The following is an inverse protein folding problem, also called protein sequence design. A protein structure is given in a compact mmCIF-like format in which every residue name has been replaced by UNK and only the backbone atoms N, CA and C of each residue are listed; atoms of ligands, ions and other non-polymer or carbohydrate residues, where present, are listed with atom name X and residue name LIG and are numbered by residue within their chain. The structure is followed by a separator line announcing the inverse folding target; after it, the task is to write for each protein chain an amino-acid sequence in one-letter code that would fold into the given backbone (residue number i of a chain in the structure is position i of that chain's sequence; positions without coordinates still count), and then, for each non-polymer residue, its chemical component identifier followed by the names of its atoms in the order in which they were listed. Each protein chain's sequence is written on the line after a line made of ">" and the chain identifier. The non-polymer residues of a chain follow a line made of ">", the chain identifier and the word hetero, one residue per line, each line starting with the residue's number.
data_IF_095352207161
#
_entry.id   IF_095352207161
#
_cell.length_a   1.000
_cell.length_b   1.000
_cell.length_c   1.000
_cell.angle_alpha   90.00
_cell.angle_beta   90.00
_cell.angle_gamma   90.00
#
_symmetry.space_group_name_H-M   'P 1'
#
loop_
_entity.id
_entity.type
_entity.pdbx_description
1 polymer ?
#
# COMPACT_ATOMS: atom_id res chain seq x y z
N UNK A 1 5.03 -65.76 50.02
CA UNK A 1 3.72 -65.43 50.67
C UNK A 1 3.44 -64.29 51.80
N UNK A 2 1.78 -63.59 51.11
CA UNK A 2 1.75 -62.81 51.30
C UNK A 2 0.50 -62.53 52.67
N UNK A 3 0.62 -61.30 53.41
CA UNK A 3 -0.31 -60.39 53.93
C UNK A 3 -0.17 -59.54 54.90
N UNK A 4 -0.84 -58.71 54.27
CA UNK A 4 -1.61 -57.07 54.19
C UNK A 4 -1.88 -56.99 55.99
N UNK A 5 -1.26 -55.56 56.42
CA UNK A 5 -2.70 -54.68 57.02
C UNK A 5 -2.09 -53.25 57.16
N UNK A 6 -2.33 -51.96 56.86
CA UNK A 6 -3.28 -51.25 57.03
C UNK A 6 -3.06 -50.17 58.77
N UNK A 7 -2.79 -49.45 58.19
CA UNK A 7 -2.90 -48.21 59.22
C UNK A 7 -3.31 -46.96 58.73
N UNK A 8 -4.68 -46.98 58.50
CA UNK A 8 -5.01 -45.72 58.33
C UNK A 8 -4.84 -44.30 58.50
N UNK A 9 -4.57 -43.81 57.48
CA UNK A 9 -3.95 -42.29 57.96
C UNK A 9 -5.45 -41.21 57.47
N UNK A 10 -6.54 -41.16 58.34
CA UNK A 10 -7.52 -40.37 57.95
C UNK A 10 -6.71 -39.02 58.15
N UNK A 11 -6.31 -38.28 57.15
CA UNK A 11 -6.00 -37.21 57.00
C UNK A 11 -7.06 -36.34 56.92
N UNK A 12 -7.37 -35.99 58.06
CA UNK A 12 -8.94 -34.59 58.20
C UNK A 12 -8.60 -33.56 56.73
N UNK A 13 -8.91 -33.38 55.51
CA UNK A 13 -9.06 -32.57 54.70
C UNK A 13 -9.57 -31.36 55.43
N UNK A 14 -8.70 -30.62 56.20
CA UNK A 14 -8.81 -29.06 56.69
C UNK A 14 -9.71 -28.36 55.30
N UNK A 15 -11.43 -27.84 55.05
CA UNK A 15 -11.76 -27.23 54.04
C UNK A 15 -11.05 -25.90 54.11
N UNK A 16 -9.86 -25.55 53.52
CA UNK A 16 -9.37 -23.82 53.50
C UNK A 16 -10.35 -22.95 52.80
N UNK A 17 -11.65 -23.11 53.17
CA UNK A 17 -12.77 -22.16 52.72
C UNK A 17 -11.81 -20.72 52.12
N UNK A 18 -11.89 -20.49 50.92
CA UNK A 18 -11.23 -19.33 49.82
C UNK A 18 -11.95 -18.02 50.96
N UNK A 19 -10.92 -17.69 51.66
CA UNK A 19 -11.15 -15.98 52.16
C UNK A 19 -11.34 -15.09 50.58
N UNK A 20 -12.63 -14.77 50.12
CA UNK A 20 -13.03 -13.73 49.51
C UNK A 20 -12.36 -12.39 50.18
N UNK A 21 -11.32 -11.94 49.50
CA UNK A 21 -10.42 -10.88 50.09
C UNK A 21 -11.21 -9.56 49.42
N UNK A 22 -12.39 -9.12 50.14
CA UNK A 22 -12.79 -7.52 49.48
C UNK A 22 -11.61 -7.06 49.40
N UNK A 23 -11.24 -5.76 48.18
CA UNK A 23 -10.43 -4.95 48.01
C UNK A 23 -10.97 -3.85 48.52
N UNK A 24 -10.57 -3.52 49.44
CA UNK A 24 -11.01 -1.82 50.45
C UNK A 24 -10.62 -0.51 49.19
N UNK A 25 -11.93 -0.29 48.70
CA UNK A 25 -11.36 1.00 47.35
C UNK A 25 -10.43 1.93 47.40
N UNK A 26 -9.04 1.60 46.74
CA UNK A 26 -8.22 2.42 46.81
C UNK A 26 -6.68 1.07 46.57
N UNK A 27 -7.23 -0.08 47.05
CA UNK A 27 -5.78 -0.81 46.76
C UNK A 27 -6.27 -1.94 45.47
N UNK A 28 -4.57 -1.74 44.79
CA UNK A 28 -4.91 -1.99 43.27
C UNK A 28 -4.56 -3.22 43.59
N UNK A 29 -5.30 -4.68 42.96
CA UNK A 29 -5.01 -6.04 43.30
C UNK A 29 -4.05 -6.76 42.58
N UNK A 30 -3.37 -7.62 43.01
CA UNK A 30 -2.07 -8.16 42.91
C UNK A 30 -2.42 -8.79 41.45
N UNK A 31 -1.64 -7.76 40.55
CA UNK A 31 -1.32 -7.95 39.20
C UNK A 31 -0.91 -9.35 38.78
N UNK A 32 -1.87 -9.94 38.02
CA UNK A 32 -0.87 -11.46 37.44
C UNK A 32 0.24 -10.94 36.89
N UNK A 33 1.70 -12.24 36.97
CA UNK A 33 2.54 -12.17 36.37
C UNK A 33 2.50 -12.11 35.24
N UNK A 34 1.87 -12.04 34.27
CA UNK A 34 1.27 -12.18 32.63
C UNK A 34 1.15 -10.94 32.51
N UNK A 35 0.01 -10.34 33.58
CA UNK A 35 -0.09 -8.76 32.83
C UNK A 35 1.22 -8.07 33.41
N UNK A 36 1.84 -7.87 34.28
CA UNK A 36 3.13 -7.52 34.85
C UNK A 36 3.96 -7.50 33.18
N UNK A 37 4.30 -8.23 32.65
CA UNK A 37 5.35 -8.89 31.90
C UNK A 37 4.19 -7.55 30.38
N UNK A 38 3.27 -7.76 29.98
CA UNK A 38 2.91 -7.09 28.96
C UNK A 38 2.80 -5.70 29.28
N UNK A 39 2.47 -5.17 30.29
CA UNK A 39 2.70 -3.95 30.60
C UNK A 39 3.71 -3.42 30.63
N UNK A 40 4.75 -3.73 31.34
CA UNK A 40 6.51 -3.61 30.91
C UNK A 40 6.94 -3.72 29.47
N UNK A 41 6.63 -4.42 29.03
CA UNK A 41 7.40 -4.56 27.65
C UNK A 41 7.04 -4.28 26.46
N UNK A 42 5.16 -3.97 26.47
CA UNK A 42 5.12 -3.16 25.41
C UNK A 42 5.24 -1.98 25.00
N UNK A 43 5.34 -1.25 26.03
CA UNK A 43 5.56 0.25 26.30
C UNK A 43 7.31 0.44 25.14
N UNK A 44 8.10 -0.47 25.70
CA UNK A 44 9.38 -0.27 25.51
C UNK A 44 9.63 -0.74 24.00
N UNK A 45 8.70 -1.27 23.75
CA UNK A 45 8.54 -1.80 21.58
C UNK A 45 7.97 -0.51 20.91
N UNK A 46 7.50 0.43 21.77
CA UNK A 46 6.78 1.57 20.98
C UNK A 46 7.66 2.31 20.38
N UNK A 47 8.80 2.65 20.93
CA UNK A 47 10.09 3.39 19.92
C UNK A 47 10.56 3.00 18.77
N UNK A 48 10.98 1.49 18.70
CA UNK A 48 11.25 1.08 17.45
C UNK A 48 10.50 0.32 16.44
N UNK A 49 9.11 0.43 17.19
CA UNK A 49 8.25 0.63 15.85
C UNK A 49 7.79 1.85 15.74
N UNK A 50 8.07 3.13 16.16
CA UNK A 50 7.77 4.51 15.10
C UNK A 50 9.41 4.96 14.91
N UNK A 51 10.59 4.10 15.13
CA UNK A 51 11.71 4.48 14.16
C UNK A 51 11.62 3.73 12.86
N UNK A 52 11.24 2.45 12.77
CA UNK A 52 10.66 1.78 11.78
C UNK A 52 10.12 2.26 11.20
N UNK A 53 8.05 2.99 11.34
CA UNK A 53 7.73 3.27 10.08
C UNK A 53 8.35 4.75 10.01
N UNK A 54 9.02 5.31 10.52
CA UNK A 54 9.23 6.35 9.93
C UNK A 54 10.24 6.55 9.07
N UNK A 55 11.07 5.61 9.18
CA UNK A 55 12.12 4.90 7.96
C UNK A 55 11.29 4.51 6.87
N UNK A 56 10.74 3.77 6.88
CA UNK A 56 9.81 3.13 5.85
C UNK A 56 9.01 4.41 5.09
N UNK A 57 8.23 5.12 5.71
CA UNK A 57 7.56 6.43 5.08
C UNK A 57 8.28 7.46 4.65
N UNK A 58 9.99 6.99 5.15
CA UNK A 58 10.17 8.42 4.39
C UNK A 58 11.02 7.71 2.96
N UNK A 59 11.87 6.28 3.41
CA UNK A 59 11.94 5.78 1.49
C UNK A 59 11.16 5.56 0.74
N UNK A 60 9.41 5.09 1.34
CA UNK A 60 8.55 5.51 0.28
C UNK A 60 8.19 6.86 -0.35
N UNK A 61 8.32 7.95 0.56
CA UNK A 61 8.01 9.02 -0.03
C UNK A 61 9.27 9.39 -1.41
N UNK A 62 10.54 9.24 -0.51
CA UNK A 62 11.92 8.64 -2.05
C UNK A 62 11.33 8.32 -2.91
N UNK A 63 10.96 7.01 -3.31
CA UNK A 63 10.35 6.23 -4.25
C UNK A 63 9.36 6.86 -5.04
N UNK A 64 8.29 7.46 -4.14
CA UNK A 64 7.38 8.16 -4.99
C UNK A 64 7.45 9.60 -5.42
N UNK A 65 8.54 9.87 -5.32
CA UNK A 65 9.48 11.25 -5.90
C UNK A 65 9.98 10.66 -7.35
N UNK A 66 10.98 9.57 -6.80
CA UNK A 66 11.53 9.46 -7.84
C UNK A 66 10.61 8.39 -9.51
N UNK A 67 9.52 8.22 -8.84
CA UNK A 67 8.55 7.35 -9.72
C UNK A 67 7.85 8.57 -10.55
N UNK A 68 7.25 9.82 -9.55
CA UNK A 68 6.91 10.50 -10.01
C UNK A 68 7.70 11.75 -11.45
N UNK A 69 8.99 11.73 -10.95
CA UNK A 69 9.77 12.66 -12.13
C UNK A 69 9.94 11.70 -12.73
N UNK A 70 10.41 10.48 -13.10
CA UNK A 70 10.30 9.38 -14.12
C UNK A 70 9.41 9.29 -14.75
N UNK A 71 7.83 9.51 -14.65
CA UNK A 71 6.83 9.57 -15.47
C UNK A 71 7.05 10.67 -15.94
N UNK A 72 6.95 11.49 -15.71
CA UNK A 72 6.63 13.36 -16.54
C UNK A 72 7.99 13.25 -17.73
N UNK A 73 9.15 12.90 -17.15
CA UNK A 73 10.24 12.46 -18.72
C UNK A 73 9.58 11.25 -19.47
N UNK A 74 9.00 10.73 -19.33
CA UNK A 74 8.66 9.54 -20.41
C UNK A 74 7.44 10.26 -20.63
N UNK A 75 6.42 10.87 -19.75
CA UNK A 75 5.10 11.56 -20.88
C UNK A 75 5.56 12.61 -21.61
N UNK A 76 6.61 13.48 -21.23
CA UNK A 76 7.17 14.65 -21.97
C UNK A 76 7.92 14.19 -23.19
N UNK A 77 8.78 12.91 -22.91
CA UNK A 77 9.44 11.81 -24.64
C UNK A 77 8.24 11.52 -25.39
N UNK A 78 7.04 10.80 -24.78
CA UNK A 78 5.85 10.60 -25.56
C UNK A 78 5.03 11.74 -26.63
N UNK A 79 5.31 12.41 -25.95
CA UNK A 79 4.72 13.84 -26.32
C UNK A 79 5.62 14.50 -27.34
N UNK A 80 7.04 14.43 -26.84
CA UNK A 80 7.66 14.79 -28.46
C UNK A 80 7.63 14.38 -29.78
N UNK A 81 7.35 13.03 -29.29
CA UNK A 81 7.42 11.79 -30.31
C UNK A 81 5.92 11.79 -31.07
N UNK A 82 5.02 12.37 -30.35
CA UNK A 82 3.54 12.53 -31.23
C UNK A 82 3.48 13.68 -32.13
N UNK A 83 3.97 15.22 -31.22
CA UNK A 83 4.51 16.18 -32.14
C UNK A 83 5.18 16.36 -33.41
N UNK A 84 6.33 15.32 -33.06
CA UNK A 84 7.24 15.21 -34.40
C UNK A 84 6.52 14.39 -35.49
N UNK A 85 5.35 13.36 -35.21
CA UNK A 85 4.68 12.79 -35.99
C UNK A 85 3.65 13.33 -36.69
N UNK A 86 3.14 14.33 -36.04
CA UNK A 86 1.66 15.55 -35.93
C UNK A 86 2.61 16.76 -37.32
N UNK A 87 3.51 16.82 -36.77
CA UNK A 87 4.29 17.57 -37.96
C UNK A 87 4.67 17.05 -39.19
N UNK A 88 5.27 15.92 -39.03
CA UNK A 88 5.39 14.85 -40.33
C UNK A 88 4.38 14.86 -41.28
N UNK A 89 3.09 14.72 -40.67
CA UNK A 89 1.71 14.44 -41.51
C UNK A 89 1.27 15.59 -41.86
N UNK A 90 1.68 17.20 -40.88
CA UNK A 90 1.34 17.99 -41.79
C UNK A 90 2.01 18.72 -42.60
N UNK A 91 3.27 18.74 -42.79
CA UNK A 91 4.26 18.57 -43.98
C UNK A 91 3.63 17.78 -44.96
N UNK A 92 3.41 16.90 -44.94
CA UNK A 92 2.67 15.46 -45.58
C UNK A 92 1.66 16.34 -46.90
N UNK A 93 0.81 16.86 -46.17
CA UNK A 93 -0.19 17.24 -46.12
C UNK A 93 -0.31 18.86 -47.43
N UNK A 94 0.39 19.37 -46.47
CA UNK A 94 0.87 20.84 -47.15
C UNK A 94 1.27 20.72 -48.71
N UNK A 95 2.48 19.62 -48.87
CA UNK A 95 3.27 18.96 -49.96
C UNK A 95 2.22 18.77 -50.80
N UNK A 96 1.38 17.81 -50.24
CA UNK A 96 0.23 17.29 -51.62
C UNK A 96 -0.84 18.80 -51.65
N UNK A 97 -1.35 19.22 -50.81
CA UNK A 97 -1.90 20.40 -51.49
C UNK A 97 -1.13 21.56 -52.76
N UNK A 98 0.46 21.72 -52.29
CA UNK A 98 1.21 22.89 -53.33
C UNK A 98 0.99 22.02 -54.68
N UNK A 99 1.01 20.33 -54.60
CA UNK A 99 1.23 19.71 -56.02
C UNK A 99 0.17 19.35 -56.38
N UNK A 100 -1.26 19.50 -55.68
CA UNK A 100 -2.75 19.58 -56.70
C UNK A 100 -3.02 21.40 -57.16
N UNK A 101 -2.27 22.21 -56.37
CA UNK A 101 -2.58 23.27 -56.77
C UNK A 101 -1.76 23.83 -58.41
N UNK A 102 -0.87 23.06 -58.56
CA UNK A 102 -0.06 23.91 -59.87
C UNK A 102 -0.45 22.45 -60.79
N UNK A 103 -1.17 21.63 -60.56
CA UNK A 103 -1.96 20.82 -61.76
C UNK A 103 -2.77 21.29 -62.04
N UNK A 104 -3.51 22.26 -61.57
CA UNK A 104 -4.77 22.92 -62.03
C UNK A 104 -5.01 24.44 -62.92
N UNK A 105 -3.69 24.35 -63.46
CA UNK A 105 -3.92 25.20 -64.94
C UNK A 105 -3.74 24.13 -66.12
N UNK A 106 -4.73 23.17 -65.65
CA UNK A 106 -4.99 22.43 -67.19
C UNK A 106 -6.45 22.48 -66.83
N UNK A 107 -7.48 22.89 -67.57
CA UNK A 107 -8.90 22.09 -67.70
C UNK A 107 -9.36 20.91 -67.86
N UNK A 108 -9.29 20.19 -66.80
CA UNK A 108 -10.60 19.33 -67.31
C UNK A 108 -11.01 18.25 -65.85
N UNK A 109 -12.54 18.51 -66.13
CA UNK A 109 -13.54 17.29 -65.25
C UNK A 109 -13.42 16.92 -62.97
N UNK A 110 -14.57 17.65 -63.47
CA UNK A 110 -15.12 17.12 -61.92
C UNK A 110 -15.19 15.62 -62.04
N UNK A 111 -14.66 15.06 -60.40
CA UNK A 111 -15.45 13.45 -60.41
C UNK A 111 -15.57 14.22 -58.81
N UNK A 112 -16.99 13.74 -58.23
CA UNK A 112 -17.40 13.87 -56.90
C UNK A 112 -16.81 13.03 -55.74
N UNK A 113 -16.88 13.42 -54.64
CA UNK A 113 -16.38 13.01 -53.54
C UNK A 113 -17.39 11.93 -53.24
N UNK A 114 -17.09 10.61 -53.03
CA UNK A 114 -17.83 9.64 -52.42
C UNK A 114 -17.37 9.56 -51.10
N UNK A 115 -17.41 9.08 -49.99
CA UNK A 115 -16.54 8.93 -48.82
C UNK A 115 -17.44 10.14 -47.30
N UNK A 116 -18.59 10.43 -47.43
CA UNK A 116 -19.30 10.87 -46.36
C UNK A 116 -20.07 9.41 -45.98
N UNK A 117 -19.98 8.66 -45.11
CA UNK A 117 -20.45 7.20 -44.64
C UNK A 117 -19.40 6.96 -43.36
N UNK A 118 -19.52 7.47 -42.24
CA UNK A 118 -20.00 6.52 -41.10
C UNK A 118 -19.27 5.37 -40.56
#
# INVERSE_FOLDING_TARGET
>A
MSFTRYLQTTRLSAMSRPRRCYTTHGAPAPKSAHSTLYSSTFPAMIPVFLLGSAVYLGLQLTQLKLSHEKHMEEAATRVQILEAEIDALQKQRASELESSTQADNAPTHSTKSSWRWW
#
